data_IF_315799893694
#
_entry.id   IF_315799893694
#
_cell.length_a   1.000
_cell.length_b   1.000
_cell.length_c   1.000
_cell.angle_alpha   90.00
_cell.angle_beta   90.00
_cell.angle_gamma   90.00
#
_symmetry.space_group_name_H-M   'P 1'
#
loop_
_entity.id
_entity.type
_entity.pdbx_description
1 polymer ?
#
# COMPACT_ATOMS: atom_id res chain seq x y z
N UNK A 1 10.69 22.32 -9.71
CA UNK A 1 9.70 23.76 -9.99
C UNK A 1 9.64 23.89 -8.54
N UNK A 2 9.74 24.16 -7.07
CA UNK A 2 9.32 24.84 -6.16
C UNK A 2 10.76 25.63 -5.62
N UNK A 3 11.88 24.63 -5.94
CA UNK A 3 12.90 25.16 -5.57
C UNK A 3 13.47 26.12 -6.34
N UNK A 4 13.20 25.73 -7.71
CA UNK A 4 13.64 27.00 -8.72
C UNK A 4 12.89 27.58 -8.96
N UNK A 5 11.67 27.88 -8.40
CA UNK A 5 10.95 29.39 -8.67
C UNK A 5 11.39 30.08 -7.18
N UNK A 6 11.61 29.49 -5.68
CA UNK A 6 12.39 29.92 -5.26
C UNK A 6 13.80 30.83 -5.23
N UNK A 7 14.56 30.15 -5.74
CA UNK A 7 15.52 30.77 -6.49
C UNK A 7 15.64 32.25 -7.59
N UNK A 8 14.09 32.31 -7.94
CA UNK A 8 13.94 33.21 -9.20
C UNK A 8 14.19 32.90 -10.62
N UNK A 9 14.79 32.19 -10.91
CA UNK A 9 15.05 31.15 -11.82
C UNK A 9 13.67 30.69 -12.63
N UNK A 10 12.44 30.90 -12.33
CA UNK A 10 11.09 30.90 -12.97
C UNK A 10 10.34 31.85 -12.72
N UNK A 11 9.68 32.52 -13.18
CA UNK A 11 8.49 33.36 -13.43
C UNK A 11 7.47 32.45 -12.63
N UNK A 12 6.69 32.86 -11.98
CA UNK A 12 5.45 31.85 -11.46
C UNK A 12 4.52 31.57 -12.90
N UNK A 13 3.90 32.85 -13.33
CA UNK A 13 3.09 32.47 -14.51
C UNK A 13 3.85 31.79 -15.14
N UNK A 14 4.86 31.24 -15.59
CA UNK A 14 5.63 30.28 -16.67
C UNK A 14 5.33 28.75 -15.83
N UNK A 15 5.53 28.49 -14.69
CA UNK A 15 5.66 27.49 -14.12
C UNK A 15 4.17 27.04 -13.79
N UNK A 16 3.24 27.46 -13.88
CA UNK A 16 1.95 26.66 -14.08
C UNK A 16 1.75 25.86 -15.23
N UNK A 17 1.72 26.51 -16.41
CA UNK A 17 1.14 25.70 -17.37
C UNK A 17 2.37 24.29 -17.70
N UNK A 18 4.02 24.80 -17.09
CA UNK A 18 4.75 23.14 -17.35
C UNK A 18 4.73 22.24 -16.08
N UNK A 19 3.96 22.60 -14.93
CA UNK A 19 3.75 21.88 -13.56
C UNK A 19 2.25 20.83 -14.58
N UNK A 20 1.36 21.48 -14.80
CA UNK A 20 0.12 21.25 -15.50
C UNK A 20 0.61 20.24 -16.65
N UNK A 21 1.40 20.93 -17.61
CA UNK A 21 1.82 19.59 -18.70
C UNK A 21 2.66 18.50 -18.46
N UNK A 22 3.24 18.48 -17.58
CA UNK A 22 4.45 17.49 -17.28
C UNK A 22 3.23 16.79 -16.27
N UNK A 23 2.49 17.33 -15.72
CA UNK A 23 1.76 16.09 -14.78
C UNK A 23 0.78 15.58 -15.34
N UNK A 24 -0.17 16.06 -16.68
CA UNK A 24 -0.77 15.54 -17.65
C UNK A 24 -0.23 14.32 -18.13
N UNK A 25 1.06 14.61 -18.75
CA UNK A 25 2.03 13.66 -19.41
C UNK A 25 2.35 12.65 -18.75
N UNK A 26 2.54 12.96 -17.39
CA UNK A 26 3.06 11.80 -16.25
C UNK A 26 2.13 10.81 -16.59
N UNK A 27 0.97 11.20 -16.03
CA UNK A 27 -0.18 10.49 -16.15
C UNK A 27 -0.60 9.38 -17.31
N UNK A 28 -0.60 10.16 -18.56
CA UNK A 28 -0.58 9.90 -20.29
C UNK A 28 0.31 8.72 -20.01
N UNK A 29 1.87 8.96 -20.13
CA UNK A 29 3.03 8.17 -19.83
C UNK A 29 2.62 6.93 -19.24
N UNK A 30 2.66 6.78 -17.72
CA UNK A 30 2.19 5.73 -16.94
C UNK A 30 1.33 5.48 -17.18
N UNK A 31 0.47 5.44 -18.03
CA UNK A 31 -0.63 4.68 -18.38
C UNK A 31 -0.57 3.94 -20.00
N UNK A 32 0.52 4.63 -20.87
CA UNK A 32 0.73 3.80 -21.70
C UNK A 32 1.79 2.68 -21.53
N UNK A 33 2.66 3.42 -20.90
CA UNK A 33 3.74 2.45 -20.80
C UNK A 33 3.47 1.05 -19.76
N UNK A 34 2.33 1.38 -18.75
CA UNK A 34 1.85 0.56 -17.87
C UNK A 34 1.31 -0.56 -18.81
N UNK A 35 -0.14 0.28 -19.87
CA UNK A 35 -0.36 -1.18 -20.62
C UNK A 35 0.81 -1.84 -21.74
N UNK A 36 1.57 -1.02 -22.13
CA UNK A 36 2.78 -1.54 -22.85
C UNK A 36 3.22 -2.85 -22.02
N UNK A 37 3.46 -2.60 -20.81
CA UNK A 37 4.35 -3.69 -20.05
C UNK A 37 3.43 -4.75 -20.15
N UNK A 38 2.22 -4.44 -19.82
CA UNK A 38 1.29 -5.86 -19.61
C UNK A 38 1.28 -6.77 -20.68
N UNK A 39 1.66 -6.01 -21.55
CA UNK A 39 1.88 -6.76 -23.04
C UNK A 39 2.49 -7.89 -23.03
N UNK A 40 4.01 -7.39 -22.04
CA UNK A 40 5.35 -8.19 -22.18
C UNK A 40 4.84 -9.48 -21.10
N UNK A 41 4.70 -8.87 -19.95
CA UNK A 41 4.21 -9.49 -18.89
C UNK A 41 3.36 -10.38 -19.37
N UNK A 42 2.49 -10.52 -19.95
CA UNK A 42 1.38 -11.63 -20.29
C UNK A 42 2.42 -13.13 -20.92
N UNK A 43 2.91 -12.52 -21.62
CA UNK A 43 4.04 -13.75 -22.58
C UNK A 43 5.24 -14.64 -21.91
N UNK A 44 5.36 -13.96 -20.84
CA UNK A 44 6.43 -14.51 -19.97
C UNK A 44 5.62 -15.79 -19.13
N UNK A 45 6.16 -16.88 -19.14
CA UNK A 45 5.02 -17.61 -17.99
C UNK A 45 6.11 -17.75 -16.61
N UNK A 46 7.38 -17.84 -16.82
CA UNK A 46 7.94 -18.13 -15.76
C UNK A 46 8.20 -16.92 -14.72
N UNK A 47 7.86 -17.13 -13.64
CA UNK A 47 7.65 -16.54 -12.45
C UNK A 47 9.04 -15.10 -11.96
N UNK A 48 9.80 -16.35 -12.09
CA UNK A 48 11.30 -15.51 -12.04
C UNK A 48 11.76 -14.22 -13.00
N UNK A 49 12.07 -15.02 -14.01
CA UNK A 49 11.65 -13.99 -15.16
C UNK A 49 10.81 -12.59 -15.56
N UNK A 50 9.50 -13.06 -15.21
CA UNK A 50 8.58 -12.20 -14.91
C UNK A 50 8.87 -11.35 -13.59
N UNK A 51 9.55 -11.60 -12.59
CA UNK A 51 9.63 -10.85 -11.48
C UNK A 51 11.07 -9.56 -11.83
N UNK A 52 12.04 -10.26 -12.95
CA UNK A 52 12.76 -9.23 -13.35
C UNK A 52 12.49 -8.44 -13.98
N UNK A 53 11.94 -8.72 -15.24
CA UNK A 53 11.10 -7.74 -16.07
C UNK A 53 10.54 -6.94 -15.35
N UNK A 54 9.45 -7.27 -14.73
CA UNK A 54 8.94 -5.65 -13.83
C UNK A 54 10.02 -4.94 -12.95
N UNK A 55 10.85 -5.47 -12.71
CA UNK A 55 11.53 -4.51 -11.84
C UNK A 55 13.02 -3.55 -12.79
N UNK A 56 13.46 -3.92 -14.05
CA UNK A 56 13.75 -3.61 -15.08
C UNK A 56 12.68 -2.19 -15.43
N UNK A 57 11.30 -2.57 -15.93
CA UNK A 57 10.68 -2.33 -16.80
C UNK A 57 10.43 -0.92 -15.79
N UNK A 58 10.22 -1.29 -14.21
CA UNK A 58 10.20 -0.32 -13.29
C UNK A 58 11.06 1.00 -13.31
N UNK A 59 12.30 0.81 -13.20
CA UNK A 59 13.55 2.11 -13.58
C UNK A 59 13.60 1.76 -14.70
N UNK A 60 13.24 1.26 -16.10
CA UNK A 60 13.18 1.92 -17.36
C UNK A 60 12.28 3.38 -17.13
N UNK A 61 10.76 2.72 -16.67
CA UNK A 61 9.92 3.78 -16.64
C UNK A 61 10.35 4.79 -16.25
N UNK A 62 11.31 4.84 -14.76
CA UNK A 62 11.66 6.22 -14.10
C UNK A 62 12.86 6.89 -14.74
N UNK A 63 14.04 6.26 -15.77
CA UNK A 63 14.95 6.81 -16.15
C UNK A 63 13.97 7.40 -17.42
N UNK A 64 13.30 6.83 -18.37
CA UNK A 64 12.57 7.23 -19.39
C UNK A 64 11.59 8.80 -19.48
N UNK A 65 10.77 8.56 -18.23
CA UNK A 65 10.03 9.67 -17.60
C UNK A 65 11.09 10.79 -17.34
N UNK A 66 11.68 10.83 -16.66
CA UNK A 66 12.79 11.47 -16.18
C UNK A 66 13.55 12.57 -17.41
N UNK A 67 14.23 11.60 -18.38
CA UNK A 67 14.37 12.23 -19.62
C UNK A 67 13.47 12.93 -20.31
N UNK A 68 12.68 12.68 -20.09
CA UNK A 68 11.52 13.67 -20.77
C UNK A 68 10.92 14.82 -20.25
N UNK A 69 11.44 14.80 -19.47
CA UNK A 69 11.41 15.97 -18.86
C UNK A 69 9.79 15.94 -17.72
N UNK A 70 9.06 14.84 -17.60
CA UNK A 70 8.06 14.47 -16.96
C UNK A 70 8.32 14.04 -15.21
N UNK A 71 7.23 14.43 -14.76
CA UNK A 71 7.54 13.71 -13.41
C UNK A 71 7.22 12.06 -13.04
N UNK A 72 8.71 11.84 -12.81
CA UNK A 72 9.02 10.40 -13.02
C UNK A 72 8.83 9.40 -11.62
N UNK A 73 7.95 10.34 -10.73
CA UNK A 73 7.02 9.82 -9.11
C UNK A 73 6.02 9.42 -9.94
N UNK A 74 4.88 10.50 -10.68
CA UNK A 74 3.54 10.63 -10.93
C UNK A 74 3.40 9.22 -11.99
N UNK A 75 4.42 9.44 -13.17
CA UNK A 75 4.69 8.38 -14.27
C UNK A 75 4.67 7.10 -13.42
N UNK A 76 5.41 6.67 -12.46
CA UNK A 76 5.65 5.16 -11.75
C UNK A 76 4.30 4.85 -11.16
N UNK A 77 3.52 5.87 -10.15
CA UNK A 77 2.29 5.55 -9.63
C UNK A 77 1.58 4.58 -10.69
N UNK A 78 1.53 5.92 -11.59
CA UNK A 78 0.29 5.59 -12.83
C UNK A 78 0.63 4.59 -13.40
N UNK A 79 1.75 4.28 -13.66
CA UNK A 79 2.09 2.68 -14.36
C UNK A 79 2.30 1.29 -13.54
N UNK A 80 2.36 2.04 -11.76
CA UNK A 80 1.81 0.40 -10.73
C UNK A 80 0.79 0.53 -11.36
N UNK A 81 -0.29 1.37 -10.63
CA UNK A 81 -1.93 1.68 -10.52
C UNK A 81 -2.28 0.46 -11.68
N UNK A 82 -1.86 0.76 -12.95
CA UNK A 82 -1.87 -0.15 -14.49
C UNK A 82 -2.01 -1.47 -14.08
N UNK A 83 -0.98 -1.78 -13.74
CA UNK A 83 -0.22 -2.68 -13.66
C UNK A 83 -1.30 -3.80 -12.81
N UNK A 84 -1.05 -3.33 -11.69
CA UNK A 84 -1.93 -3.57 -10.52
C UNK A 84 -3.09 -4.06 -10.41
N UNK A 85 -3.87 -2.94 -11.43
CA UNK A 85 -5.73 -3.55 -11.60
C UNK A 85 -5.55 -4.09 -12.49
N UNK A 86 -4.78 -4.57 -13.61
CA UNK A 86 -4.82 -5.82 -14.56
C UNK A 86 -4.22 -6.80 -14.66
N UNK A 87 -2.91 -7.21 -14.46
CA UNK A 87 -2.38 -8.23 -14.05
C UNK A 87 -2.94 -10.02 -13.44
N UNK A 88 -3.52 -9.00 -12.17
CA UNK A 88 -4.06 -10.21 -11.47
C UNK A 88 -5.61 -11.40 -12.29
N UNK A 89 -5.88 -10.32 -13.50
CA UNK A 89 -7.06 -10.84 -14.01
C UNK A 89 -6.37 -11.96 -15.24
N UNK A 90 -5.05 -11.49 -15.61
CA UNK A 90 -4.64 -12.06 -16.51
C UNK A 90 -3.31 -13.41 -16.36
N UNK A 91 -3.18 -13.03 -15.24
CA UNK A 91 -2.36 -14.57 -14.54
C UNK A 91 -2.58 -15.82 -13.99
N UNK A 92 -2.34 -16.82 -14.17
CA UNK A 92 -2.85 -17.55 -13.45
C UNK A 92 -2.78 -17.84 -11.55
N UNK A 93 -3.63 -18.35 -11.33
CA UNK A 93 -2.96 -18.70 -9.64
C UNK A 93 -1.78 -18.74 -9.25
N UNK A 94 -1.14 -19.89 -10.26
CA UNK A 94 -0.10 -20.02 -8.93
C UNK A 94 0.84 -19.08 -9.35
N UNK A 95 0.55 -18.73 -10.38
CA UNK A 95 2.07 -17.63 -11.05
C UNK A 95 2.02 -15.94 -10.00
N UNK A 96 0.52 -15.47 -10.28
CA UNK A 96 0.55 -14.61 -9.43
C UNK A 96 0.62 -15.13 -7.86
N UNK A 97 0.29 -15.87 -7.03
CA UNK A 97 1.20 -16.30 -5.82
C UNK A 97 2.81 -16.39 -5.99
N UNK A 98 3.68 -17.00 -6.49
CA UNK A 98 4.78 -16.79 -6.45
C UNK A 98 5.30 -15.06 -6.78
N UNK A 99 4.90 -14.17 -8.00
CA UNK A 99 4.79 -13.23 -7.65
C UNK A 99 5.07 -12.31 -6.75
N UNK A 100 3.68 -12.37 -5.74
CA UNK A 100 3.41 -11.89 -4.64
C UNK A 100 4.70 -12.07 -3.64
N UNK A 101 4.66 -12.81 -3.41
CA UNK A 101 5.76 -13.69 -2.18
C UNK A 101 6.85 -12.74 -2.83
N UNK A 102 7.65 -13.12 -4.10
CA UNK A 102 8.88 -12.18 -4.26
C UNK A 102 8.79 -10.66 -4.19
N UNK A 103 8.03 -10.40 -4.34
CA UNK A 103 7.90 -8.41 -4.32
C UNK A 103 7.52 -8.35 -2.94
N UNK A 104 6.68 -8.99 -1.86
CA UNK A 104 6.72 -8.91 -0.19
C UNK A 104 8.30 -8.85 -0.10
N UNK A 105 9.45 -9.97 0.01
CA UNK A 105 10.29 -9.87 -0.18
C UNK A 105 11.12 -9.10 -0.59
N UNK A 106 10.82 -8.62 -1.65
CA UNK A 106 11.81 -7.19 -2.60
C UNK A 106 11.10 -5.96 -1.48
N UNK A 107 10.23 -5.79 -1.30
CA UNK A 107 9.57 -4.82 -0.51
C UNK A 107 10.34 -4.51 0.63
N UNK A 108 10.56 -5.78 1.82
CA UNK A 108 10.66 -5.76 2.49
C UNK A 108 12.46 -5.52 2.59
N UNK A 109 13.32 -6.12 1.98
CA UNK A 109 14.81 -5.77 1.63
C UNK A 109 15.01 -4.09 1.55
N UNK A 110 14.70 -3.97 0.05
CA UNK A 110 14.16 -2.19 -0.25
C UNK A 110 14.23 -1.25 1.06
N UNK A 111 13.06 -1.55 1.96
CA UNK A 111 13.06 -0.87 3.03
C UNK A 111 13.94 -1.11 3.59
N UNK A 112 14.40 -2.02 4.02
CA UNK A 112 15.62 -2.15 5.12
C UNK A 112 16.75 -1.69 4.82
N UNK A 113 16.89 -1.66 3.38
CA UNK A 113 18.19 -1.13 2.69
C UNK A 113 17.79 0.20 2.94
N UNK A 114 17.12 1.14 2.74
CA UNK A 114 16.52 2.53 2.40
C UNK A 114 16.47 3.06 4.02
N UNK A 115 16.18 2.24 4.86
CA UNK A 115 16.77 2.68 6.58
C UNK A 115 18.12 2.66 7.07
N UNK A 116 18.95 1.59 6.61
CA UNK A 116 20.03 1.83 6.79
C UNK A 116 20.86 2.79 5.90
N UNK A 117 20.32 3.07 4.34
CA UNK A 117 20.90 4.54 4.19
C UNK A 117 20.52 5.47 5.03
N UNK A 118 19.78 5.47 5.21
CA UNK A 118 19.05 6.83 5.99
C UNK A 118 19.70 7.15 7.11
N UNK A 119 19.86 5.91 8.39
CA UNK A 119 20.92 5.71 9.46
C UNK A 119 22.09 6.54 8.89
N UNK A 120 22.71 6.12 8.66
CA UNK A 120 24.32 6.91 7.60
C UNK A 120 24.17 7.99 7.23
N UNK A 121 23.17 8.87 6.42
CA UNK A 121 23.46 9.87 6.51
C UNK A 121 22.86 10.66 7.55
N UNK A 122 21.87 10.19 8.50
CA UNK A 122 22.41 10.91 10.00
C UNK A 122 23.21 11.49 10.36
N UNK A 123 24.53 10.59 10.01
CA UNK A 123 25.46 11.33 11.39
C UNK A 123 25.99 12.57 10.67
N UNK A 124 26.27 12.33 8.78
CA UNK A 124 26.43 13.64 8.27
C UNK A 124 25.39 14.44 8.56
N UNK A 125 23.87 14.40 8.26
CA UNK A 125 23.27 15.60 8.70
C UNK A 125 23.48 16.52 10.41
N UNK A 126 23.68 15.58 11.56
CA UNK A 126 24.44 15.85 12.35
C UNK A 126 25.72 16.43 13.01
N UNK A 127 26.71 15.88 11.99
CA UNK A 127 27.99 16.64 11.71
C UNK A 127 28.09 17.86 11.36
N UNK A 128 27.66 17.99 10.43
CA UNK A 128 27.14 19.45 9.82
C UNK A 128 27.01 20.58 10.55
N UNK A 129 26.09 20.34 11.40
CA UNK A 129 25.54 21.15 12.66
C UNK A 129 26.08 21.24 13.29
N UNK A 130 27.95 21.09 13.35
CA UNK A 130 28.39 21.30 15.24
C UNK A 130 29.35 22.59 15.06
N UNK A 131 28.31 23.49 16.03
CA UNK A 131 28.50 24.89 16.22
C UNK A 131 27.98 25.77 16.62
N UNK A 132 27.52 26.89 17.42
CA UNK A 132 26.56 27.19 18.10
C UNK A 132 24.94 27.66 18.12
N UNK A 133 24.25 27.08 17.13
CA UNK A 133 23.32 26.71 16.55
C UNK A 133 22.55 25.43 16.62
N UNK A 134 23.30 24.64 17.25
CA UNK A 134 22.72 23.17 17.24
C UNK A 134 21.34 22.91 17.63
N UNK A 135 21.53 23.85 18.65
CA UNK A 135 20.20 23.82 19.86
C UNK A 135 18.50 24.35 19.04
N UNK A 136 18.68 25.19 18.59
CA UNK A 136 18.01 26.01 17.37
C UNK A 136 17.15 25.07 17.00
N UNK A 137 18.30 24.59 15.64
CA UNK A 137 18.07 23.23 14.57
C UNK A 137 17.37 21.90 15.08
N UNK A 138 17.94 21.57 16.27
CA UNK A 138 17.00 20.26 17.02
C UNK A 138 15.42 21.21 17.28
N UNK A 139 15.50 22.46 18.13
CA UNK A 139 14.17 23.10 18.65
C UNK A 139 13.47 22.86 17.52
N UNK A 140 13.75 23.28 16.04
CA UNK A 140 13.14 23.96 14.87
C UNK A 140 13.11 21.87 14.30
N UNK A 141 13.72 21.52 14.41
CA UNK A 141 12.92 19.83 14.36
C UNK A 141 12.11 19.42 14.79
N UNK A 142 12.15 19.49 15.66
CA UNK A 142 11.28 18.84 16.75
C UNK A 142 9.94 19.32 16.74
N UNK A 143 10.30 20.68 16.80
CA UNK A 143 8.70 21.63 16.46
C UNK A 143 7.87 21.41 15.04
N UNK A 144 8.79 21.20 14.24
CA UNK A 144 8.25 20.34 12.78
C UNK A 144 7.06 19.01 12.60
N UNK A 145 8.10 18.68 13.56
CA UNK A 145 7.72 16.90 13.70
C UNK A 145 6.36 16.95 14.89
N UNK A 146 6.50 17.65 15.85
CA UNK A 146 4.83 17.58 16.57
C UNK A 146 3.83 18.70 15.57
N UNK A 147 3.87 19.44 15.27
CA UNK A 147 3.14 20.13 13.98
C UNK A 147 2.80 19.23 13.02
N UNK A 148 3.52 18.78 12.27
CA UNK A 148 3.19 17.94 11.39
C UNK A 148 2.07 16.68 11.94
N UNK A 149 2.49 16.25 13.04
CA UNK A 149 1.86 15.17 13.56
C UNK A 149 -0.03 15.78 14.42
N UNK A 150 0.29 16.56 14.92
CA UNK A 150 -0.79 17.36 15.61
C UNK A 150 -1.94 18.48 14.18
N UNK A 151 -0.73 18.66 13.14
CA UNK A 151 -1.68 18.82 11.93
C UNK A 151 -2.82 17.88 11.22
N UNK A 152 -2.14 16.67 11.45
CA UNK A 152 -2.44 15.51 10.45
C UNK A 152 -3.62 14.58 11.00
N UNK A 153 -4.08 15.07 13.03
CA UNK A 153 -4.29 14.49 13.62
C UNK A 153 -5.62 15.31 13.67
N UNK A 154 -5.76 16.48 13.54
CA UNK A 154 -6.51 17.86 13.44
C UNK A 154 -7.57 17.73 12.51
N UNK A 155 -6.69 17.28 11.34
CA UNK A 155 -7.47 17.13 9.90
C UNK A 155 -7.95 16.29 9.61
N UNK A 156 -7.45 15.07 9.85
CA UNK A 156 -8.48 13.77 9.80
C UNK A 156 -9.47 13.68 10.84
N UNK A 157 -9.22 14.22 12.12
CA UNK A 157 -10.43 14.22 13.06
C UNK A 157 -11.66 15.84 12.60
N UNK A 158 -11.34 16.61 12.06
CA UNK A 158 -11.95 17.30 10.87
C UNK A 158 -12.70 16.99 9.98
N UNK A 159 -11.99 15.58 8.97
CA UNK A 159 -13.04 15.39 8.11
C UNK A 159 -13.72 14.50 8.63
N UNK A 160 -13.58 13.61 9.71
CA UNK A 160 -14.59 12.86 10.67
C UNK A 160 -15.50 13.65 11.23
N UNK A 161 -15.53 14.61 11.58
CA UNK A 161 -16.81 15.88 12.18
C UNK A 161 -17.42 15.96 10.70
N UNK A 162 -17.02 16.55 9.55
CA UNK A 162 -17.41 16.84 8.40
C UNK A 162 -18.47 16.21 8.07
N UNK A 163 -17.84 14.76 7.95
CA UNK A 163 -18.64 13.70 7.48
C UNK A 163 -19.64 13.20 8.53
N UNK A 164 -19.86 13.11 10.12
CA UNK A 164 -20.65 13.12 10.59
C UNK A 164 -21.59 13.81 10.53
N UNK A 165 -21.22 15.39 10.65
CA UNK A 165 -22.19 16.55 10.35
C UNK A 165 -23.51 16.61 9.46
N UNK A 166 -22.83 16.41 8.46
CA UNK A 166 -23.44 15.82 7.09
C UNK A 166 -24.45 14.92 7.06
N UNK A 167 -23.98 14.01 7.67
CA UNK A 167 -24.56 12.49 7.89
C UNK A 167 -25.87 12.65 8.34
N UNK A 168 -26.04 13.86 9.52
CA UNK A 168 -27.15 14.02 10.36
C UNK A 168 -28.06 14.51 9.32
N UNK A 169 -27.61 14.70 8.32
CA UNK A 169 -28.88 15.35 7.58
C UNK A 169 -29.21 14.39 6.66
N UNK A 170 -28.57 13.48 6.03
CA UNK A 170 -28.86 12.04 5.55
C UNK A 170 -29.67 11.55 5.90
N UNK A 171 -30.36 10.40 5.66
CA UNK A 171 -31.01 9.13 6.46
C UNK A 171 -30.52 8.28 7.04
N UNK A 172 -31.03 7.46 7.43
CA UNK A 172 -31.11 6.30 8.88
C UNK A 172 -30.03 5.31 7.67
N UNK A 173 -29.88 5.10 6.38
CA UNK A 173 -29.50 4.30 5.98
C UNK A 173 -27.47 4.71 6.05
N UNK A 174 -27.31 6.00 5.93
CA UNK A 174 -25.88 6.32 5.76
C UNK A 174 -25.23 6.36 7.19
N UNK A 175 -26.18 5.94 8.37
CA UNK A 175 -25.50 6.31 9.40
C UNK A 175 -25.22 4.79 10.43
N UNK A 176 -24.78 3.73 8.95
CA UNK A 176 -24.49 2.49 9.77
C UNK A 176 -22.64 2.66 9.31
N UNK A 177 -22.38 3.43 8.28
CA UNK A 177 -21.23 3.01 7.94
C UNK A 177 -20.34 4.38 8.02
N UNK A 178 -20.66 5.10 9.40
CA UNK A 178 -19.72 6.15 9.81
C UNK A 178 -18.68 6.12 10.72
N UNK A 179 -17.81 6.32 10.26
CA UNK A 179 -16.33 6.46 10.43
C UNK A 179 -16.76 6.71 12.02
N UNK A 180 -15.97 5.73 12.92
CA UNK A 180 -15.46 6.05 14.22
C UNK A 180 -14.86 6.89 14.77
N UNK A 181 -14.84 7.44 15.84
CA UNK A 181 -13.97 8.25 16.49
C UNK A 181 -12.43 7.53 16.28
N UNK A 182 -12.33 6.71 17.24
CA UNK A 182 -11.61 5.77 17.41
C UNK A 182 -10.76 5.59 16.17
N UNK A 183 -11.29 5.14 15.08
CA UNK A 183 -11.12 5.15 13.38
C UNK A 183 -10.17 6.59 13.00
N UNK A 184 -10.54 7.45 13.14
CA UNK A 184 -10.22 8.34 12.86
C UNK A 184 -8.84 9.10 13.63
N UNK A 185 -8.72 8.89 15.22
CA UNK A 185 -7.38 8.88 15.63
C UNK A 185 -6.37 8.00 14.90
N UNK A 186 -6.55 6.44 14.70
CA UNK A 186 -5.83 5.48 14.11
C UNK A 186 -5.11 5.82 12.77
N UNK A 187 -6.09 6.09 12.18
CA UNK A 187 -6.06 6.52 10.35
C UNK A 187 -5.17 8.25 10.69
N UNK A 188 -5.15 8.91 11.56
CA UNK A 188 -4.20 10.05 12.21
C UNK A 188 -3.08 9.79 12.47
N UNK A 189 -3.13 8.43 13.33
CA UNK A 189 -2.06 8.29 14.02
C UNK A 189 -1.02 7.31 12.97
N UNK A 190 -1.40 6.80 11.75
CA UNK A 190 -1.06 5.51 11.72
C UNK A 190 -0.23 6.44 10.07
N UNK A 191 -0.20 7.91 9.82
CA UNK A 191 0.42 8.45 9.00
C UNK A 191 1.77 8.76 8.74
N UNK A 192 2.81 7.47 8.80
CA UNK A 192 3.88 7.65 8.89
C UNK A 192 4.41 8.21 7.25
N UNK A 193 5.37 9.42 7.60
CA UNK A 193 5.96 9.55 6.18
C UNK A 193 7.26 9.03 5.74
N UNK A 194 7.06 8.75 4.70
CA UNK A 194 7.69 8.02 3.60
C UNK A 194 9.52 8.91 3.52
N UNK A 195 10.20 8.08 2.48
CA UNK A 195 11.72 8.32 2.49
C UNK A 195 11.61 9.62 1.26
N UNK A 196 10.61 9.32 0.55
CA UNK A 196 10.64 10.30 -0.38
C UNK A 196 10.59 12.17 0.06
N UNK A 197 10.30 12.22 1.25
CA UNK A 197 9.89 13.92 1.94
C UNK A 197 11.90 13.95 2.59
N UNK A 198 12.66 12.89 2.47
CA UNK A 198 14.06 13.34 3.38
C UNK A 198 14.73 13.40 2.11
N UNK A 199 14.57 12.13 0.94
CA UNK A 199 15.15 12.58 -0.17
C UNK A 199 14.72 14.16 -0.91
N UNK A 200 13.70 14.29 -1.03
CA UNK A 200 13.38 15.94 -1.66
C UNK A 200 14.16 16.72 -0.78
N UNK A 201 14.21 16.71 0.53
CA UNK A 201 15.14 17.58 1.41
C UNK A 201 16.57 17.31 0.98
N UNK A 202 17.21 16.42 0.71
CA UNK A 202 18.27 16.21 0.27
C UNK A 202 18.60 17.32 -1.16
N UNK A 203 17.67 16.60 -2.02
CA UNK A 203 18.49 17.58 -3.64
C UNK A 203 17.98 18.84 -3.37
N UNK A 204 18.01 19.40 -2.27
CA UNK A 204 17.98 20.94 -1.53
C UNK A 204 20.20 20.98 -2.47
N UNK A 205 19.66 22.53 -3.19
CA UNK A 205 20.90 22.93 -3.99
C UNK A 205 22.07 23.27 -2.41
N UNK A 206 23.19 23.12 -2.32
CA UNK A 206 24.20 22.93 -1.77
C UNK A 206 23.93 24.28 -1.09
N UNK A 207 23.63 25.88 -2.06
CA UNK A 207 23.44 26.84 -1.41
C UNK A 207 22.01 27.66 -1.27
N UNK A 208 21.33 26.19 -0.64
CA UNK A 208 20.53 26.93 -0.41
C UNK A 208 19.97 27.62 1.12
N UNK A 209 19.15 28.88 1.33
CA UNK A 209 19.66 29.44 2.52
C UNK A 209 18.58 28.38 3.52
N UNK A 210 19.05 27.81 5.01
CA UNK A 210 18.61 27.14 5.63
C UNK A 210 18.61 25.86 5.35
N UNK A 211 19.35 25.53 4.27
CA UNK A 211 19.30 23.69 4.09
C UNK A 211 19.18 22.51 5.07
N UNK A 212 20.56 22.92 5.73
CA UNK A 212 20.57 22.12 6.79
C UNK A 212 19.60 21.70 8.12
N UNK A 213 19.16 22.69 8.32
CA UNK A 213 17.93 22.51 9.34
C UNK A 213 16.63 22.19 9.03
N UNK A 214 16.58 22.48 7.21
CA UNK A 214 15.35 21.65 6.94
C UNK A 214 15.46 20.02 6.15
N UNK A 215 16.83 20.04 6.06
CA UNK A 215 17.30 18.44 6.29
C UNK A 215 17.23 17.73 7.49
N UNK A 216 17.41 18.54 8.29
CA UNK A 216 17.26 17.58 10.34
C UNK A 216 15.81 17.65 9.92
N UNK A 217 15.25 18.72 9.75
CA UNK A 217 13.66 18.33 10.62
C UNK A 217 13.24 17.27 9.37
N UNK A 218 13.10 17.54 7.98
CA UNK A 218 13.00 16.44 7.27
C UNK A 218 12.83 14.80 8.01
N UNK A 219 14.62 14.85 7.99
CA UNK A 219 14.66 13.59 8.85
C UNK A 219 14.57 13.01 10.16
N UNK A 220 13.93 14.45 10.88
CA UNK A 220 13.12 14.05 12.38
C UNK A 220 11.40 13.90 11.94
N UNK A 221 11.16 14.24 11.31
CA UNK A 221 10.05 13.74 10.85
C UNK A 221 9.75 12.61 10.33
N UNK A 222 10.93 11.80 9.40
CA UNK A 222 10.31 10.53 8.84
C UNK A 222 10.89 9.39 9.71
N UNK A 223 12.22 9.69 10.92
CA UNK A 223 12.64 8.94 11.64
C UNK A 223 11.80 9.13 13.01
N UNK A 224 11.14 10.51 13.44
CA UNK A 224 10.21 10.57 14.45
C UNK A 224 9.15 9.56 14.40
N UNK A 225 8.20 10.20 13.30
CA UNK A 225 7.03 9.31 12.97
C UNK A 225 7.38 8.08 12.78
N UNK A 226 7.89 7.38 12.20
CA UNK A 226 8.37 6.05 12.17
C UNK A 226 8.56 5.23 13.16
N UNK A 227 9.30 5.75 14.11
CA UNK A 227 9.65 5.47 15.47
C UNK A 227 8.59 5.71 16.54
N UNK A 228 7.88 7.03 16.76
CA UNK A 228 7.25 7.24 17.72
C UNK A 228 5.99 6.23 17.28
N UNK A 229 5.23 6.26 15.97
CA UNK A 229 4.05 6.14 15.36
C UNK A 229 4.13 4.20 15.49
N UNK A 230 5.05 3.84 15.17
CA UNK A 230 5.88 2.60 15.26
C UNK A 230 5.57 1.89 16.51
N UNK A 231 6.09 2.01 16.98
CA UNK A 231 6.14 1.74 18.75
C UNK A 231 4.97 2.05 19.29
N UNK A 232 4.32 2.74 19.36
CA UNK A 232 2.90 3.56 19.81
C UNK A 232 2.06 2.73 19.46
N UNK A 233 1.79 2.12 18.14
CA UNK A 233 0.13 1.54 17.28
C UNK A 233 -0.12 0.37 17.90
N UNK A 234 0.62 -0.48 18.59
CA UNK A 234 0.19 -1.85 19.06
C UNK A 234 -0.27 -1.41 20.59
N UNK A 235 0.21 -0.72 21.49
CA UNK A 235 -0.88 0.26 22.26
C UNK A 235 -2.12 0.76 22.27
N UNK A 236 -2.04 1.53 21.18
CA UNK A 236 -2.89 2.45 20.74
C UNK A 236 -4.41 2.03 20.35
N UNK A 237 -4.09 0.46 19.39
CA UNK A 237 -4.85 -0.24 19.45
C UNK A 237 -5.41 -1.34 20.56
N UNK A 238 -4.88 -1.38 21.12
CA UNK A 238 -5.60 -1.81 22.45
C UNK A 238 -6.41 -1.23 23.29
N UNK A 239 -5.66 0.08 23.45
CA UNK A 239 -6.95 1.38 23.99
C UNK A 239 -8.08 1.20 23.32
N UNK A 240 -7.97 1.37 21.79
CA UNK A 240 -8.75 1.81 21.36
C UNK A 240 -10.19 0.75 20.84
N UNK A 241 -9.76 -0.79 21.21
CA UNK A 241 -10.34 -1.61 21.45
C UNK A 241 -11.30 -2.01 20.22
N UNK A 242 -11.06 -1.98 19.39
CA UNK A 242 -11.32 -2.32 18.05
C UNK A 242 -12.18 -4.03 18.15
N UNK A 243 -13.40 -4.16 17.66
CA UNK A 243 -13.97 -5.55 17.27
C UNK A 243 -12.77 -5.79 15.75
N UNK A 244 -12.68 -7.34 15.88
CA UNK A 244 -12.02 -7.70 14.71
C UNK A 244 -12.80 -7.68 13.61
N UNK A 245 -11.75 -6.85 12.47
CA UNK A 245 -12.73 -6.50 11.51
C UNK A 245 -12.88 -7.98 10.24
N UNK A 246 -13.97 -8.72 10.37
CA UNK A 246 -14.59 -9.68 9.70
C UNK A 246 -15.02 -9.54 8.51
N UNK A 247 -14.52 -8.37 7.95
CA UNK A 247 -15.40 -7.83 6.48
C UNK A 247 -14.28 -8.89 5.41
N UNK A 248 -13.22 -8.83 5.26
CA UNK A 248 -12.34 -9.52 4.04
C UNK A 248 -12.25 -11.34 5.06
N UNK A 249 -12.97 -12.19 6.12
CA UNK A 249 -13.16 -12.99 5.75
C UNK A 249 -15.09 -13.57 5.51
N UNK A 250 -15.85 -12.27 5.71
CA UNK A 250 -17.23 -12.18 5.37
C UNK A 250 -16.90 -12.17 3.51
N UNK A 251 -16.29 -11.30 3.23
CA UNK A 251 -16.00 -11.64 1.33
C UNK A 251 -15.43 -12.27 0.81
N UNK A 252 -14.43 -12.72 1.59
CA UNK A 252 -14.27 -14.31 1.13
C UNK A 252 -14.98 -15.65 0.93
N UNK A 253 -15.80 -15.97 2.00
CA UNK A 253 -16.99 -16.83 2.31
C UNK A 253 -17.99 -16.62 1.46
N UNK A 254 -18.46 -14.96 1.29
CA UNK A 254 -19.33 -14.72 0.01
C UNK A 254 -19.06 -15.48 -0.80
N UNK A 255 -17.52 -14.94 -1.42
CA UNK A 255 -17.16 -15.26 -2.51
C UNK A 255 -16.96 -16.99 -2.96
N UNK A 256 -16.14 -17.64 -2.09
CA UNK A 256 -16.36 -19.17 -2.16
C UNK A 256 -17.77 -19.74 -1.86
N UNK A 257 -18.65 -19.37 -1.07
CA UNK A 257 -20.12 -19.40 -1.64
C UNK A 257 -20.71 -19.37 -2.75
N UNK A 258 -20.33 -18.27 -3.83
CA UNK A 258 -20.96 -17.58 -5.12
C UNK A 258 -20.01 -18.76 -6.23
N UNK A 259 -18.87 -19.27 -6.18
CA UNK A 259 -18.17 -20.17 -7.04
C UNK A 259 -18.93 -21.44 -6.67
N UNK A 260 -19.02 -22.22 -5.52
CA UNK A 260 -19.51 -23.17 -5.23
C UNK A 260 -21.00 -23.74 -5.82
N UNK A 261 -21.66 -22.09 -5.66
CA UNK A 261 -22.91 -22.22 -6.62
C UNK A 261 -23.30 -22.23 -7.99
N UNK A 262 -22.22 -21.73 -8.58
CA UNK A 262 -21.97 -22.00 -9.98
C UNK A 262 -21.09 -22.82 -10.22
N UNK A 263 -20.73 -23.61 -9.43
CA UNK A 263 -19.97 -24.85 -10.31
C UNK A 263 -21.43 -26.20 -10.19
N UNK A 264 -22.19 -26.02 -8.58
CA UNK A 264 -23.26 -26.96 -8.32
C UNK A 264 -24.26 -26.59 -9.70
N UNK A 265 -24.36 -25.59 -10.19
CA UNK A 265 -25.53 -25.08 -10.79
C UNK A 265 -24.76 -25.86 -12.48
N UNK A 266 -23.74 -25.94 -12.61
CA UNK A 266 -23.34 -26.44 -14.11
C UNK A 266 -23.59 -28.19 -13.37
N UNK A 267 -23.07 -28.67 -12.25
CA UNK A 267 -23.03 -29.57 -12.06
C UNK A 267 -24.85 -30.65 -12.38
N UNK A 268 -25.77 -29.63 -11.79
CA UNK A 268 -27.03 -30.15 -11.78
C UNK A 268 -27.53 -30.85 -13.13
N UNK A 269 -26.92 -29.83 -14.54
CA UNK A 269 -27.15 -30.58 -15.68
C UNK A 269 -26.88 -31.72 -16.08
N UNK A 270 -25.61 -32.63 -15.16
CA UNK A 270 -25.11 -33.48 -15.62
C UNK A 270 -25.44 -35.07 -14.72
N UNK A 271 -25.60 -35.79 -15.25
CA UNK A 271 -26.48 -37.18 -14.73
C UNK A 271 -25.46 -38.25 -14.22
N UNK A 272 -24.32 -38.18 -14.87
CA UNK A 272 -23.55 -39.29 -14.54
C UNK A 272 -23.02 -39.28 -12.94
N UNK A 273 -22.83 -40.62 -12.86
CA UNK A 273 -22.54 -41.14 -10.86
C UNK A 273 -21.26 -40.58 -11.00
N UNK A 274 -20.12 -40.05 -11.80
CA UNK A 274 -19.31 -39.12 -11.02
C UNK A 274 -19.53 -37.67 -10.83
N UNK A 275 -20.36 -37.35 -11.55
CA UNK A 275 -20.96 -35.93 -10.80
C UNK A 275 -21.91 -35.86 -10.01
N UNK A 276 -22.54 -36.78 -9.13
CA UNK A 276 -22.96 -36.88 -8.39
C UNK A 276 -22.43 -37.06 -7.18
N UNK A 277 -21.29 -37.60 -7.21
CA UNK A 277 -20.13 -37.62 -6.36
C UNK A 277 -19.58 -36.39 -5.48
N UNK A 278 -19.28 -35.31 -7.12
CA UNK A 278 -18.89 -34.32 -6.85
C UNK A 278 -19.88 -33.25 -6.94
N UNK A 279 -21.34 -33.22 -6.98
CA UNK A 279 -22.21 -32.69 -6.20
C UNK A 279 -22.22 -32.35 -4.73
N UNK A 280 -21.95 -33.86 -4.61
CA UNK A 280 -22.12 -33.75 -3.00
C UNK A 280 -21.44 -32.92 -2.24
N UNK A 281 -20.12 -33.18 -2.55
CA UNK A 281 -18.90 -32.98 -2.35
C UNK A 281 -19.22 -31.44 -2.22
N UNK A 282 -19.34 -30.56 -3.12
CA UNK A 282 -19.41 -29.04 -3.43
C UNK A 282 -20.85 -28.40 -2.63
N UNK A 283 -21.85 -29.55 -2.01
CA UNK A 283 -23.00 -29.27 -1.11
C UNK A 283 -22.07 -28.75 0.27
N UNK A 284 -21.52 -30.05 0.45
CA UNK A 284 -20.94 -29.94 1.71
C UNK A 284 -19.98 -29.20 1.95
N UNK A 285 -19.50 -28.72 1.23
CA UNK A 285 -18.57 -27.43 1.27
C UNK A 285 -18.73 -26.15 1.17
N UNK A 286 -19.91 -26.24 0.34
CA UNK A 286 -21.06 -24.95 0.49
C UNK A 286 -21.45 -24.29 1.79
N UNK A 287 -22.24 -25.50 2.57
CA UNK A 287 -22.50 -25.61 3.76
C UNK A 287 -21.60 -25.09 5.50
N UNK A 288 -20.34 -25.79 4.72
CA UNK A 288 -18.98 -25.17 5.59
C UNK A 288 -19.25 -23.62 5.45
N UNK A 289 -19.35 -22.91 4.28
CA UNK A 289 -18.83 -22.02 3.76
C UNK A 289 -19.72 -21.07 4.10
N UNK A 290 -21.21 -21.31 4.31
CA UNK A 290 -22.58 -20.28 4.72
C UNK A 290 -22.80 -20.02 6.24
N UNK A 291 -22.07 -20.77 6.80
CA UNK A 291 -22.00 -21.27 8.01
C UNK A 291 -20.60 -20.69 9.19
N UNK A 292 -19.69 -19.52 8.69
CA UNK A 292 -18.20 -19.12 8.87
C UNK A 292 -18.80 -19.21 10.83
N UNK A 293 -19.48 -18.81 11.08
CA UNK A 293 -19.77 -18.83 12.52
C UNK A 293 -19.87 -19.61 13.14
N UNK A 294 -19.68 -21.01 12.92
CA UNK A 294 -19.47 -22.34 13.43
C UNK A 294 -18.50 -22.73 13.20
N UNK A 295 -17.19 -21.92 13.67
CA UNK A 295 -16.09 -22.12 13.51
C UNK A 295 -15.56 -23.85 14.63
N UNK A 296 -16.50 -24.89 15.16
CA UNK A 296 -16.30 -25.74 15.37
C UNK A 296 -16.34 -26.68 14.11
N UNK A 297 -17.66 -26.48 13.64
CA UNK A 297 -17.54 -27.03 11.79
C UNK A 297 -16.47 -27.25 10.67
N UNK A 298 -16.32 -25.69 10.79
CA UNK A 298 -14.99 -25.47 9.93
C UNK A 298 -13.70 -26.26 10.23
N UNK A 299 -13.53 -26.46 11.68
CA UNK A 299 -12.09 -27.07 11.86
C UNK A 299 -12.23 -28.22 11.92
N UNK A 300 -13.26 -29.05 12.34
CA UNK A 300 -13.78 -30.35 12.54
C UNK A 300 -13.39 -30.84 10.79
N UNK A 301 -14.12 -30.12 10.02
CA UNK A 301 -13.90 -30.49 8.56
C UNK A 301 -12.69 -30.43 7.77
N UNK A 302 -11.95 -28.94 8.36
CA UNK A 302 -10.30 -28.87 7.70
C UNK A 302 -9.51 -30.49 8.60
N UNK A 303 -10.01 -30.57 9.75
CA UNK A 303 -9.31 -31.85 10.97
C UNK A 303 -9.07 -32.84 10.38
N UNK A 304 -10.71 -33.46 9.24
CA UNK A 304 -10.78 -34.78 8.94
C UNK A 304 -10.05 -34.93 7.49
N UNK A 305 -10.40 -33.50 6.94
CA UNK A 305 -9.29 -33.36 5.51
C UNK A 305 -7.99 -33.95 5.68
N UNK A 306 -7.55 -32.63 5.95
CA UNK A 306 -5.87 -32.76 6.77
C UNK A 306 -5.51 -34.29 7.53
N UNK A 307 -6.27 -35.34 7.86
CA UNK A 307 -5.99 -36.42 8.21
C UNK A 307 -5.97 -37.32 7.15
N UNK A 308 -7.08 -37.45 6.47
CA UNK A 308 -7.37 -37.74 5.05
C UNK A 308 -6.34 -37.89 4.15
N UNK A 309 -5.95 -36.48 4.03
CA UNK A 309 -4.38 -36.49 2.85
C UNK A 309 -3.46 -36.69 3.77
N UNK A 310 -3.06 -36.90 4.76
CA UNK A 310 -1.79 -37.24 5.50
C UNK A 310 -1.99 -38.62 5.19
N UNK A 311 -3.34 -39.25 5.17
CA UNK A 311 -3.09 -40.99 5.51
C UNK A 311 -2.62 -41.17 3.60
N UNK A 312 -3.36 -40.66 2.92
CA UNK A 312 -2.89 -40.91 1.63
C UNK A 312 -1.50 -40.36 1.31
N UNK A 313 -0.78 -39.66 2.16
CA UNK A 313 0.23 -39.75 1.95
C UNK A 313 1.33 -40.30 2.37
N UNK A 314 0.86 -41.07 3.75
CA UNK A 314 1.74 -42.03 3.98
C UNK A 314 1.19 -43.73 3.42
N UNK A 315 0.16 -43.41 2.65
CA UNK A 315 -0.01 -44.87 2.06
C UNK A 315 1.09 -44.86 0.38
N UNK A 316 1.78 -43.71 -0.32
CA UNK A 316 2.32 -43.83 -0.88
C UNK A 316 3.85 -43.58 -0.84
N UNK A 317 4.10 -43.21 0.28
CA UNK A 317 5.37 -43.46 0.61
C UNK A 317 5.47 -45.19 1.01
#
# INVERSE_FOLDING_TARGET
>A
LAVSAALGSIMLSNAIPVILLSTIGSLIAGYLLGRLSLLTLTRIEDAASSTVVQFAGTFGVWILADKLGLSAIITIVVYAITIARRAPRRMSARRRVSTYSVWESAVFVLNVLAFVLMGLQARSIVGRLSGEGQGEAFLFAATVLVVVIVARLVWVASYVAIIRWFARFGGEDKKRDLPTFGGAVLVGWCGMRGLVTLVVAIELPAGFPGRDPIVLAAFAVVLGTLVLQGMTLKPLLRILNFDPDRTVDNEVAQARVAVMQAALDVLSRKTSAAAAVVREQYEAQRVVAENPEDAQAATEYDRLRLYAINRQRDTLE
#
